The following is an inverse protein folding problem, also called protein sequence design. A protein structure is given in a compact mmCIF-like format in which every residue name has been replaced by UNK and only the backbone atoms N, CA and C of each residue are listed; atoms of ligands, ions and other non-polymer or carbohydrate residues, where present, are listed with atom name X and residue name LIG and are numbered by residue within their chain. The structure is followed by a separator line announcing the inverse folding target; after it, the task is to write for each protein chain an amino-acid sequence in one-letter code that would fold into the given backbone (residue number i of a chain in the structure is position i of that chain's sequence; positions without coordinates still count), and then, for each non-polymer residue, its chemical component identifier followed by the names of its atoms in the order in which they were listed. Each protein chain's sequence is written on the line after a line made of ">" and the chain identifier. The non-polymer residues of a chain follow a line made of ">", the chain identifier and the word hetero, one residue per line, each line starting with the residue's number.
data_IF_742090270599
#
_entry.id   IF_742090270599
#
_cell.length_a   1.000
_cell.length_b   1.000
_cell.length_c   1.000
_cell.angle_alpha   90.00
_cell.angle_beta   90.00
_cell.angle_gamma   90.00
#
_symmetry.space_group_name_H-M   'P 1'
#
loop_
_entity.id
_entity.type
_entity.pdbx_description
1 polymer ?
#
# COMPACT_ATOMS: atom_id res chain seq x y z
N UNK A 1 -19.15 3.64 -14.91
CA UNK A 1 -18.07 4.49 -14.94
C UNK A 1 -18.29 6.39 -15.26
N UNK A 2 -18.10 7.05 -14.09
CA UNK A 2 -18.56 8.61 -14.44
C UNK A 2 -17.64 9.19 -15.48
N UNK A 3 -18.56 10.17 -16.66
CA UNK A 3 -17.95 10.23 -17.66
C UNK A 3 -16.96 11.39 -16.98
N UNK A 4 -15.31 11.11 -16.95
CA UNK A 4 -14.89 12.36 -16.91
C UNK A 4 -14.47 13.51 -17.82
N UNK A 5 -15.31 13.21 -19.00
CA UNK A 5 -15.72 13.96 -20.19
C UNK A 5 -16.50 15.62 -19.59
N UNK A 6 -17.59 15.85 -18.24
CA UNK A 6 -18.02 16.42 -18.32
C UNK A 6 -17.36 17.62 -16.85
N UNK A 7 -16.19 17.28 -16.43
CA UNK A 7 -15.13 18.09 -15.72
C UNK A 7 -14.46 18.80 -16.46
N UNK A 8 -14.30 18.30 -17.92
CA UNK A 8 -13.05 19.24 -18.39
C UNK A 8 -13.49 19.63 -19.86
N UNK A 9 -15.28 19.90 -19.82
CA UNK A 9 -15.99 20.34 -20.89
C UNK A 9 -16.07 19.34 -22.67
N UNK A 10 -16.64 20.04 -23.34
CA UNK A 10 -16.91 19.18 -24.56
C UNK A 10 -15.64 18.98 -25.71
N UNK A 11 -15.05 20.13 -25.51
CA UNK A 11 -14.13 20.16 -26.53
C UNK A 11 -12.63 19.40 -26.70
N UNK A 12 -12.23 18.91 -28.13
CA UNK A 12 -11.36 17.91 -28.16
C UNK A 12 -10.05 17.75 -27.16
N UNK A 13 -9.56 19.28 -26.60
CA UNK A 13 -8.58 18.98 -25.30
C UNK A 13 -9.11 18.45 -24.33
N UNK A 14 -10.80 19.23 -23.72
CA UNK A 14 -11.00 18.95 -22.51
C UNK A 14 -11.11 17.11 -22.36
N UNK A 15 -11.61 16.84 -23.61
CA UNK A 15 -11.65 15.19 -23.83
C UNK A 15 -10.38 14.79 -24.22
N UNK A 16 -9.28 15.10 -23.98
CA UNK A 16 -8.22 14.45 -24.24
C UNK A 16 -7.70 14.53 -22.90
N UNK A 17 -7.62 15.71 -22.11
CA UNK A 17 -7.31 15.93 -20.98
C UNK A 17 -8.42 14.87 -19.88
N UNK A 18 -9.19 14.27 -20.16
CA UNK A 18 -10.30 13.82 -18.85
C UNK A 18 -9.59 12.38 -19.07
N UNK A 19 -9.56 11.73 -20.84
CA UNK A 19 -8.43 10.73 -20.41
C UNK A 19 -7.52 10.36 -20.09
N UNK A 20 -6.46 11.51 -20.21
CA UNK A 20 -5.03 11.05 -19.85
C UNK A 20 -5.40 11.60 -18.05
N UNK A 21 -5.83 11.95 -17.35
CA UNK A 21 -6.15 11.68 -15.77
C UNK A 21 -6.98 10.56 -15.41
N UNK A 22 -8.06 10.12 -16.10
CA UNK A 22 -8.37 8.59 -16.01
C UNK A 22 -7.78 7.93 -15.94
N UNK A 23 -6.33 7.83 -17.36
CA UNK A 23 -5.37 6.91 -17.31
C UNK A 23 -4.24 6.59 -16.42
N UNK A 24 -3.97 8.04 -15.68
CA UNK A 24 -2.94 8.64 -14.47
C UNK A 24 -3.47 7.94 -13.13
N UNK A 25 -5.17 7.75 -13.29
CA UNK A 25 -5.95 7.92 -11.96
C UNK A 25 -6.31 6.66 -11.86
N UNK A 26 -6.23 5.35 -12.85
CA UNK A 26 -6.63 4.29 -12.40
C UNK A 26 -6.65 3.34 -13.75
N UNK A 27 -5.98 3.64 -15.00
CA UNK A 27 -6.11 3.19 -16.46
C UNK A 27 -4.44 2.26 -16.67
N UNK A 28 -3.58 1.72 -15.56
CA UNK A 28 -2.97 0.66 -15.71
C UNK A 28 -1.91 0.43 -15.16
N UNK A 29 -0.98 -0.40 -15.20
CA UNK A 29 0.59 -0.16 -14.40
C UNK A 29 1.44 0.50 -13.65
N UNK A 30 1.38 1.76 -14.48
CA UNK A 30 2.06 3.13 -13.97
C UNK A 30 1.14 4.06 -13.15
N UNK A 31 -0.58 3.57 -13.36
CA UNK A 31 -1.83 4.52 -12.65
C UNK A 31 -1.41 4.74 -10.51
N UNK A 32 -1.67 5.90 -10.19
CA UNK A 32 -1.68 6.36 -8.66
C UNK A 32 -2.83 5.20 -7.89
N UNK A 33 -3.70 4.17 -8.64
CA UNK A 33 -4.35 3.21 -7.87
C UNK A 33 -3.10 2.29 -7.79
N UNK A 34 -2.49 1.95 -9.05
CA UNK A 34 -1.67 0.61 -9.12
C UNK A 34 -0.38 1.12 -7.81
N UNK A 35 0.30 1.98 -7.63
CA UNK A 35 1.40 2.82 -7.37
C UNK A 35 0.66 2.77 -5.62
N UNK A 36 -0.47 3.03 -5.15
CA UNK A 36 -1.02 3.03 -4.05
C UNK A 36 -0.74 1.44 -3.42
N UNK A 37 -1.63 0.32 -4.48
CA UNK A 37 -1.38 -1.33 -4.17
C UNK A 37 -0.12 -1.29 -3.60
N UNK A 38 0.36 -1.11 -4.56
CA UNK A 38 2.52 -1.36 -4.51
C UNK A 38 3.02 -0.80 -3.00
N UNK A 39 2.69 0.41 -2.77
CA UNK A 39 3.09 0.98 -1.20
C UNK A 39 2.48 0.09 0.07
N UNK A 40 1.09 -0.18 0.08
CA UNK A 40 0.31 -0.71 0.60
C UNK A 40 0.94 -1.94 1.18
N UNK A 41 0.97 -3.07 0.06
CA UNK A 41 1.70 -4.52 -0.29
C UNK A 41 3.36 -3.95 0.83
N UNK A 42 3.96 -3.17 0.73
CA UNK A 42 5.27 -3.05 1.08
C UNK A 42 4.90 -2.68 2.35
N UNK A 43 4.24 -1.44 3.22
CA UNK A 43 3.39 -1.46 3.83
C UNK A 43 3.14 -2.47 5.21
N UNK A 44 2.62 -3.47 4.38
CA UNK A 44 1.98 -4.70 5.16
C UNK A 44 2.97 -5.17 5.70
N UNK A 45 4.02 -5.63 4.44
CA UNK A 45 5.03 -6.63 4.82
C UNK A 45 6.47 -6.25 5.52
N UNK A 46 6.05 -4.78 6.23
CA UNK A 46 6.97 -4.31 6.70
C UNK A 46 6.30 -4.26 8.27
N UNK A 47 5.38 -4.31 8.29
CA UNK A 47 4.56 -4.43 9.79
C UNK A 47 4.44 -5.83 10.22
N UNK A 48 4.08 -6.72 8.92
CA UNK A 48 4.25 -8.16 9.75
C UNK A 48 5.55 -8.59 10.22
N UNK A 49 6.56 -8.49 9.47
CA UNK A 49 7.96 -8.16 9.80
C UNK A 49 7.82 -8.11 11.06
N UNK A 50 8.09 -6.78 11.81
CA UNK A 50 7.85 -6.09 12.83
C UNK A 50 7.60 -6.66 13.95
N UNK A 51 6.20 -7.51 13.79
CA UNK A 51 5.08 -7.89 14.24
C UNK A 51 6.35 -9.63 14.57
N UNK A 52 6.64 -10.40 13.43
CA UNK A 52 7.14 -11.50 13.67
C UNK A 52 8.07 -11.33 14.53
N UNK A 53 9.61 -9.97 14.26
CA UNK A 53 10.40 -9.77 14.92
C UNK A 53 10.27 -9.41 16.68
N UNK A 54 8.90 -8.75 16.82
CA UNK A 54 8.77 -8.40 18.58
C UNK A 54 8.31 -9.85 18.98
N UNK A 55 7.47 -11.06 18.78
CA UNK A 55 6.88 -12.35 19.01
C UNK A 55 8.53 -13.11 19.14
N UNK A 56 9.35 -12.94 18.08
CA UNK A 56 10.85 -13.85 18.60
C UNK A 56 11.36 -13.12 20.09
N UNK A 57 11.47 -11.78 19.87
CA UNK A 57 12.68 -11.48 21.28
C UNK A 57 11.45 -11.66 22.26
N UNK A 58 10.19 -11.37 22.61
CA UNK A 58 9.47 -12.05 23.81
C UNK A 58 9.63 -13.90 23.36
N UNK A 59 9.45 -14.47 22.69
CA UNK A 59 9.82 -15.66 22.88
C UNK A 59 11.85 -15.71 23.67
N UNK A 60 12.98 -15.10 22.96
CA UNK A 60 13.85 -15.39 23.46
C UNK A 60 13.99 -14.95 25.07
N UNK A 61 13.03 -13.58 25.30
CA UNK A 61 13.46 -13.45 26.49
C UNK A 61 12.66 -13.94 27.53
N UNK A 62 11.67 -14.83 27.21
CA UNK A 62 10.72 -15.60 28.46
C UNK A 62 11.80 -16.95 28.53
N UNK A 63 12.69 -17.57 27.48
CA UNK A 63 13.57 -18.58 27.36
C UNK A 63 14.52 -18.39 28.20
N UNK A 64 15.05 -16.81 28.41
CA UNK A 64 16.60 -16.60 29.28
C UNK A 64 15.66 -16.39 30.55
N UNK A 65 14.71 -16.04 30.79
CA UNK A 65 14.11 -15.77 31.69
C UNK A 65 13.93 -17.17 32.75
N UNK A 66 13.26 -18.20 32.03
CA UNK A 66 12.85 -19.57 32.51
C UNK A 66 14.79 -20.04 33.05
N UNK A 67 15.30 -19.62 32.31
CA UNK A 67 16.70 -20.25 32.15
C UNK A 67 17.53 -20.44 33.79
N UNK A 68 17.47 -19.26 34.03
CA UNK A 68 17.92 -17.93 35.18
C UNK A 68 17.12 -18.18 36.53
N UNK A 69 15.95 -18.60 36.28
CA UNK A 69 15.34 -18.87 37.53
C UNK A 69 15.82 -19.98 38.51
N UNK A 70 15.88 -19.67 39.99
CA UNK A 70 16.13 -20.92 40.88
C UNK A 70 14.98 -22.01 40.62
N UNK A 71 15.02 -23.27 40.89
CA UNK A 71 14.09 -24.14 41.48
C UNK A 71 13.79 -24.09 42.96
#
# INVERSE_FOLDING_TARGET
>A
MQDFAQGFGTLPSGLALARKYSELAVGGPGSLSTMLQAHIAIASSLADTFTEMGRNYESTDNEAAQSITPR
#
